data_IF_307930189313
#
_entry.id   IF_307930189313
#
_cell.length_a   1.000
_cell.length_b   1.000
_cell.length_c   1.000
_cell.angle_alpha   90.00
_cell.angle_beta   90.00
_cell.angle_gamma   90.00
#
_symmetry.space_group_name_H-M   'P 1'
#
loop_
_entity.id
_entity.type
_entity.pdbx_description
1 polymer ?
#
# COMPACT_ATOMS: atom_id res chain seq x y z
N UNK A 1 -6.84 -45.01 72.92
CA UNK A 1 -7.19 -43.72 72.75
C UNK A 1 -6.31 -42.99 72.08
N UNK A 2 -6.17 -42.07 71.91
CA UNK A 2 -5.36 -40.96 71.32
C UNK A 2 -4.98 -41.37 70.05
N UNK A 3 -5.64 -41.22 68.72
CA UNK A 3 -5.46 -41.52 67.21
C UNK A 3 -4.96 -40.11 66.82
N UNK A 4 -3.33 -39.49 65.73
CA UNK A 4 -3.17 -38.43 65.56
C UNK A 4 -3.84 -38.01 64.33
N UNK A 5 -4.34 -36.50 64.59
CA UNK A 5 -4.83 -35.79 63.48
C UNK A 5 -3.81 -35.34 62.24
N UNK A 6 -3.68 -35.52 60.98
CA UNK A 6 -2.75 -35.39 60.03
C UNK A 6 -3.55 -33.62 59.76
N UNK A 7 -2.43 -32.79 59.62
CA UNK A 7 -2.82 -31.54 59.28
C UNK A 7 -2.98 -31.66 57.69
N UNK A 8 -4.47 -31.07 56.99
CA UNK A 8 -4.29 -31.12 55.84
C UNK A 8 -3.68 -29.41 54.93
N UNK A 9 -2.55 -29.85 54.30
CA UNK A 9 -1.95 -28.77 53.76
C UNK A 9 -2.94 -27.92 52.29
N UNK A 10 -3.28 -26.96 52.36
CA UNK A 10 -4.21 -26.14 51.41
C UNK A 10 -3.45 -25.59 50.24
N UNK A 11 -2.98 -26.29 49.42
CA UNK A 11 -2.07 -26.07 47.96
C UNK A 11 -3.11 -24.93 47.42
N UNK A 12 -3.09 -23.79 47.38
CA UNK A 12 -3.43 -22.77 46.42
C UNK A 12 -3.20 -23.05 45.06
N UNK A 13 -3.66 -23.46 44.61
CA UNK A 13 -3.47 -23.74 42.99
C UNK A 13 -3.58 -22.57 42.25
N UNK A 14 -3.06 -21.52 42.59
CA UNK A 14 -3.46 -20.04 41.37
C UNK A 14 -3.37 -20.65 39.69
N UNK A 15 -4.71 -20.95 39.25
CA UNK A 15 -5.11 -21.13 37.53
C UNK A 15 -4.90 -20.44 36.92
N UNK A 16 -3.21 -19.86 36.71
CA UNK A 16 -3.26 -18.86 35.76
C UNK A 16 -3.73 -19.32 34.06
N UNK A 17 -5.13 -18.79 34.04
CA UNK A 17 -5.40 -18.98 33.04
C UNK A 17 -5.21 -18.17 31.83
N UNK A 18 -4.47 -18.77 31.25
CA UNK A 18 -3.51 -17.78 30.09
C UNK A 18 -4.68 -17.66 29.23
N UNK A 19 -5.28 -16.63 29.07
CA UNK A 19 -5.70 -15.68 28.18
C UNK A 19 -4.79 -15.65 26.68
N UNK A 20 -4.48 -17.31 25.99
CA UNK A 20 -4.29 -16.89 24.59
C UNK A 20 -5.33 -16.49 23.72
N UNK A 21 -5.07 -14.80 23.13
CA UNK A 21 -5.76 -13.68 22.76
C UNK A 21 -6.32 -14.36 21.74
N UNK A 22 -6.99 -14.72 21.25
CA UNK A 22 -7.36 -15.34 19.68
C UNK A 22 -7.64 -13.85 19.08
N UNK A 23 -6.75 -14.45 18.30
CA UNK A 23 -6.33 -13.28 17.03
C UNK A 23 -7.63 -12.70 16.21
N UNK A 24 -8.01 -11.61 16.75
CA UNK A 24 -9.38 -11.72 16.48
C UNK A 24 -9.21 -10.70 14.95
N UNK A 25 -10.13 -12.20 14.15
CA UNK A 25 -10.15 -11.38 12.16
C UNK A 25 -11.09 -10.97 12.29
N UNK A 26 -10.23 -9.85 11.85
CA UNK A 26 -11.21 -8.50 10.84
C UNK A 26 -12.06 -9.10 10.31
N UNK A 27 -13.12 -8.50 10.32
CA UNK A 27 -14.69 -9.35 9.40
C UNK A 27 -14.31 -8.43 8.09
N UNK A 28 -14.33 -8.79 6.92
CA UNK A 28 -14.53 -8.07 5.63
C UNK A 28 -15.90 -7.61 5.62
N UNK A 29 -16.27 -6.04 5.27
CA UNK A 29 -17.30 -5.32 5.19
C UNK A 29 -17.79 -5.07 3.55
N UNK A 30 -16.99 -5.14 2.97
CA UNK A 30 -17.08 -5.20 1.20
C UNK A 30 -16.21 -6.34 0.33
N UNK A 31 -16.21 -6.65 -0.68
CA UNK A 31 -15.53 -7.16 -1.58
C UNK A 31 -15.10 -6.60 -2.93
N UNK A 32 -14.23 -6.20 -3.22
CA UNK A 32 -13.59 -5.78 -4.67
C UNK A 32 -13.13 -7.13 -5.32
N UNK A 33 -13.78 -6.78 -6.20
CA UNK A 33 -13.69 -7.42 -7.93
C UNK A 33 -13.11 -6.18 -8.62
N UNK A 34 -12.13 -5.99 -8.70
CA UNK A 34 -11.77 -4.75 -9.91
C UNK A 34 -9.81 -5.21 -10.27
N UNK A 35 -9.28 -3.82 -10.83
CA UNK A 35 -8.06 -3.55 -10.77
C UNK A 35 -7.36 -3.00 -9.81
N UNK A 36 -5.93 -3.33 -9.84
CA UNK A 36 -4.67 -2.91 -8.77
C UNK A 36 -3.91 -1.72 -10.02
N UNK A 37 -4.21 -0.33 -9.04
CA UNK A 37 -2.90 0.66 -9.84
C UNK A 37 -2.00 0.35 -8.72
N UNK A 38 -0.99 -0.15 -9.30
CA UNK A 38 0.63 -0.06 -8.09
C UNK A 38 1.70 1.35 -8.77
N UNK A 39 1.41 2.20 -7.65
CA UNK A 39 1.91 4.00 -7.98
C UNK A 39 3.48 3.36 -7.99
N UNK A 40 3.56 2.45 -7.54
CA UNK A 40 5.13 2.22 -7.04
C UNK A 40 6.07 0.86 -7.50
N UNK A 41 5.29 0.61 -8.81
CA UNK A 41 6.54 -0.72 -9.06
C UNK A 41 7.87 -0.03 -9.37
N UNK A 42 8.82 -1.27 -9.64
CA UNK A 42 10.00 -1.30 -10.98
C UNK A 42 10.07 -2.22 -11.61
N UNK A 43 10.15 -2.08 -12.49
CA UNK A 43 10.14 -3.53 -13.78
C UNK A 43 12.08 -3.58 -13.87
N UNK A 44 12.39 -4.52 -13.80
CA UNK A 44 13.80 -5.21 -14.57
C UNK A 44 13.38 -5.81 -15.84
N UNK A 45 14.35 -5.30 -16.93
CA UNK A 45 14.62 -6.12 -17.93
C UNK A 45 14.73 -7.49 -18.52
N UNK A 46 14.28 -8.08 -17.68
CA UNK A 46 14.16 -9.85 -18.09
C UNK A 46 13.28 -10.71 -16.93
N UNK A 47 12.18 -11.55 -17.21
CA UNK A 47 11.58 -12.67 -16.45
C UNK A 47 10.32 -11.37 -15.75
N UNK A 48 9.66 -10.22 -16.31
CA UNK A 48 8.35 -9.84 -16.19
C UNK A 48 7.44 -10.50 -16.94
N UNK A 49 7.84 -11.28 -17.67
CA UNK A 49 7.21 -12.56 -17.87
C UNK A 49 8.43 -13.63 -16.65
N UNK A 50 6.70 -14.22 -16.35
CA UNK A 50 5.25 -14.94 -16.50
C UNK A 50 4.12 -14.43 -15.31
N UNK A 51 4.52 -13.04 -15.64
CA UNK A 51 4.30 -11.74 -14.42
C UNK A 51 2.77 -11.42 -13.95
N UNK A 52 2.46 -11.11 -15.76
CA UNK A 52 1.27 -11.18 -16.23
C UNK A 52 0.28 -12.55 -16.02
N UNK A 53 0.71 -13.42 -16.63
CA UNK A 53 0.01 -14.47 -16.58
C UNK A 53 -0.62 -15.38 -15.19
N UNK A 54 -0.20 -14.57 -14.30
CA UNK A 54 -1.07 -14.96 -12.78
C UNK A 54 -2.00 -14.04 -12.16
N UNK A 55 -1.85 -12.81 -12.66
CA UNK A 55 -3.25 -11.88 -12.20
C UNK A 55 -4.14 -12.15 -12.49
N UNK A 56 -4.18 -12.97 -13.47
CA UNK A 56 -5.70 -13.06 -14.44
C UNK A 56 -6.22 -13.94 -13.91
N UNK A 57 -5.53 -15.34 -13.50
CA UNK A 57 -5.94 -16.57 -12.90
C UNK A 57 -6.31 -16.86 -11.47
N UNK A 58 -6.37 -15.79 -11.10
CA UNK A 58 -6.98 -15.63 -9.40
C UNK A 58 -7.79 -14.26 -9.68
N UNK A 59 -8.75 -13.72 -10.17
CA UNK A 59 -9.53 -12.65 -10.55
C UNK A 59 -9.06 -11.65 -10.27
N UNK A 60 -7.67 -10.51 -10.59
CA UNK A 60 -7.18 -9.25 -10.74
C UNK A 60 -7.33 -9.33 -11.84
N UNK A 61 -7.91 -8.68 -12.64
CA UNK A 61 -8.48 -7.69 -13.99
C UNK A 61 -7.44 -7.53 -14.73
N UNK A 62 -6.63 -6.50 -14.28
CA UNK A 62 -5.54 -5.46 -14.64
C UNK A 62 -4.80 -4.99 -13.52
N UNK A 63 -3.73 -4.88 -13.47
CA UNK A 63 -2.46 -4.69 -12.79
C UNK A 63 -1.52 -2.92 -13.39
N UNK A 64 -1.37 -2.05 -13.05
CA UNK A 64 -1.06 -0.77 -13.49
C UNK A 64 0.44 -0.58 -12.66
N UNK A 65 1.83 -0.65 -13.56
CA UNK A 65 3.33 -0.41 -12.55
C UNK A 65 3.64 0.96 -13.46
N UNK A 66 3.54 1.47 -12.47
CA UNK A 66 4.43 2.84 -12.89
C UNK A 66 6.04 3.04 -13.21
N UNK A 67 6.89 3.03 -13.98
CA UNK A 67 8.24 3.22 -13.66
C UNK A 67 8.70 4.34 -12.67
N UNK A 68 10.19 3.67 -12.07
CA UNK A 68 10.90 4.71 -11.92
C UNK A 68 11.68 5.41 -13.19
N UNK A 69 11.66 6.19 -13.87
CA UNK A 69 12.44 6.48 -15.28
C UNK A 69 13.89 7.08 -15.18
N UNK A 70 14.10 7.29 -14.00
CA UNK A 70 15.71 7.84 -13.27
C UNK A 70 16.15 7.00 -13.59
N UNK A 71 16.16 5.59 -13.16
CA UNK A 71 16.77 4.29 -12.47
C UNK A 71 17.37 3.39 -13.81
N UNK A 72 16.54 3.23 -14.30
CA UNK A 72 16.88 1.78 -15.85
C UNK A 72 16.30 2.08 -17.00
N UNK A 73 16.74 2.05 -18.44
CA UNK A 73 16.15 1.88 -19.37
C UNK A 73 15.28 1.58 -19.42
N UNK A 74 15.09 0.26 -18.90
CA UNK A 74 14.00 -0.29 -18.63
C UNK A 74 12.52 0.32 -18.18
N UNK A 75 12.99 1.12 -17.58
CA UNK A 75 11.58 1.67 -17.16
C UNK A 75 11.19 2.78 -17.81
N UNK A 76 11.28 2.89 -19.33
CA UNK A 76 10.87 4.09 -19.76
C UNK A 76 9.85 3.44 -20.41
N UNK A 77 8.33 4.58 -20.45
CA UNK A 77 7.35 3.88 -21.26
C UNK A 77 6.98 3.22 -22.28
N UNK A 78 8.01 3.52 -23.54
CA UNK A 78 7.84 3.20 -24.47
C UNK A 78 8.40 1.72 -24.51
N UNK A 79 9.34 1.26 -23.63
CA UNK A 79 9.87 0.53 -23.16
C UNK A 79 8.91 -0.96 -22.99
N UNK A 80 8.41 -0.31 -21.54
CA UNK A 80 6.92 -0.87 -20.73
C UNK A 80 6.01 -1.13 -22.18
N UNK A 81 6.00 -0.16 -22.81
CA UNK A 81 4.90 -0.82 -23.79
C UNK A 81 4.72 -2.07 -24.52
N UNK A 82 6.28 -1.65 -25.33
CA UNK A 82 6.82 -2.81 -25.97
C UNK A 82 6.79 -4.30 -25.52
N UNK A 83 7.11 -4.18 -24.31
CA UNK A 83 7.87 -5.44 -23.53
C UNK A 83 6.39 -6.56 -22.59
N UNK A 84 5.20 -5.36 -22.27
CA UNK A 84 4.46 -5.92 -21.91
C UNK A 84 3.05 -5.36 -22.02
N UNK A 85 2.87 -4.99 -23.04
CA UNK A 85 1.32 -4.94 -23.68
C UNK A 85 -0.29 -4.98 -22.59
N UNK A 86 -0.24 -6.61 -22.53
CA UNK A 86 -1.05 -6.56 -21.64
C UNK A 86 -1.81 -5.89 -20.05
N UNK A 87 0.29 -5.70 -19.34
CA UNK A 87 0.04 -4.91 -18.48
C UNK A 87 -0.19 -4.01 -18.72
N UNK A 88 0.14 -3.08 -19.62
CA UNK A 88 0.34 -1.79 -19.53
C UNK A 88 -1.20 -1.29 -20.56
N UNK A 89 -1.99 -0.85 -19.24
CA UNK A 89 -3.37 -0.10 -19.47
C UNK A 89 -3.40 0.87 -20.53
N UNK A 90 -3.74 0.59 -21.63
CA UNK A 90 -4.30 1.33 -22.76
C UNK A 90 -5.45 2.45 -22.28
N UNK A 91 -5.47 3.07 -22.08
CA UNK A 91 -6.66 4.42 -21.64
C UNK A 91 -6.85 4.76 -22.66
N UNK A 92 -7.72 5.96 -22.96
CA UNK A 92 -7.46 6.92 -24.50
C UNK A 92 -5.82 7.51 -23.83
N UNK A 93 -5.20 7.67 -23.43
CA UNK A 93 -3.90 8.47 -23.52
C UNK A 93 -2.61 7.27 -23.30
N UNK A 94 -1.71 7.73 -24.36
CA UNK A 94 -0.30 6.97 -24.45
C UNK A 94 0.38 7.45 -23.23
N UNK A 95 1.31 6.06 -22.77
CA UNK A 95 1.94 6.24 -21.54
C UNK A 95 3.06 7.22 -21.41
N UNK A 96 3.55 8.03 -22.92
CA UNK A 96 4.38 9.63 -22.69
C UNK A 96 3.34 10.21 -22.15
N UNK A 97 2.49 10.49 -22.11
CA UNK A 97 1.66 11.53 -21.50
C UNK A 97 0.89 11.49 -19.86
N UNK A 98 1.43 10.41 -19.01
CA UNK A 98 1.37 10.23 -17.85
C UNK A 98 1.69 11.36 -17.39
N UNK A 99 1.34 12.08 -16.00
CA UNK A 99 1.77 13.48 -15.48
C UNK A 99 3.10 12.81 -14.07
N UNK A 100 4.25 13.44 -14.48
CA UNK A 100 5.44 13.10 -14.07
C UNK A 100 4.80 13.27 -12.38
N UNK A 101 5.78 12.18 -11.64
CA UNK A 101 5.65 12.37 -9.75
C UNK A 101 6.80 12.24 -9.96
N UNK A 102 7.12 13.06 -8.29
CA UNK A 102 8.39 13.21 -7.86
C UNK A 102 8.30 11.70 -6.84
N UNK A 103 8.82 11.44 -6.61
CA UNK A 103 9.34 9.91 -5.60
C UNK A 103 10.86 10.55 -4.97
N UNK A 104 10.71 10.89 -3.57
CA UNK A 104 11.73 11.41 -3.32
C UNK A 104 12.34 10.28 -2.19
N UNK A 105 11.97 9.63 -2.32
CA UNK A 105 12.44 8.39 -1.18
C UNK A 105 13.87 7.77 -1.80
N UNK A 106 15.03 7.15 -0.93
CA UNK A 106 14.53 7.40 0.60
C UNK A 106 14.55 8.42 1.76
N UNK A 107 13.98 8.57 2.20
CA UNK A 107 13.45 10.04 3.33
C UNK A 107 14.33 9.66 4.50
N UNK A 108 15.61 10.74 4.75
CA UNK A 108 15.63 10.52 6.44
C UNK A 108 14.50 11.46 7.02
N UNK A 109 14.53 11.76 8.77
CA UNK A 109 13.88 12.83 9.27
C UNK A 109 14.26 14.52 8.82
N UNK A 110 15.56 14.21 8.86
CA UNK A 110 16.21 15.50 8.46
C UNK A 110 15.54 16.30 6.46
N UNK A 111 15.87 15.47 5.65
CA UNK A 111 14.77 15.27 4.60
C UNK A 111 13.67 15.63 4.21
N UNK A 112 13.03 14.76 5.26
CA UNK A 112 11.40 15.31 5.94
C UNK A 112 11.17 16.54 5.82
N UNK A 113 12.41 17.38 6.69
CA UNK A 113 11.91 18.96 7.08
C UNK A 113 12.19 19.82 5.45
N UNK A 114 13.50 19.17 4.79
CA UNK A 114 13.47 20.03 3.36
C UNK A 114 12.41 19.81 2.38
N UNK A 115 11.74 18.56 2.33
CA UNK A 115 10.81 18.02 1.24
C UNK A 115 9.40 19.31 1.73
N UNK A 116 8.96 19.31 2.77
CA UNK A 116 7.82 20.77 3.02
C UNK A 116 7.93 21.79 1.98
N UNK A 117 9.23 22.36 2.60
CA UNK A 117 10.03 23.29 1.80
C UNK A 117 9.81 23.39 0.15
N UNK A 118 10.40 22.86 0.10
CA UNK A 118 10.30 22.06 -1.71
C UNK A 118 9.00 22.13 -1.92
N UNK A 119 7.77 21.23 -1.52
CA UNK A 119 6.88 21.16 -2.26
C UNK A 119 5.96 22.77 -1.57
N UNK A 120 6.11 23.42 -1.09
CA UNK A 120 5.63 24.99 -1.21
C UNK A 120 6.28 25.56 -2.22
N UNK A 121 7.85 25.56 -2.70
CA UNK A 121 8.55 26.19 -3.57
C UNK A 121 8.17 25.47 -5.07
N UNK A 122 7.66 24.58 -5.45
CA UNK A 122 7.33 23.69 -6.12
C UNK A 122 5.44 23.28 -6.43
N UNK A 123 4.30 23.96 -6.09
CA UNK A 123 3.09 23.76 -6.55
C UNK A 123 2.90 22.84 -7.66
N UNK A 124 3.40 23.37 -8.59
CA UNK A 124 3.50 22.93 -9.89
C UNK A 124 3.56 21.10 -9.65
N UNK A 125 4.60 20.74 -8.80
CA UNK A 125 5.21 19.72 -8.77
C UNK A 125 4.37 19.01 -8.29
N UNK A 126 4.16 17.21 -8.60
CA UNK A 126 3.40 16.55 -7.60
C UNK A 126 4.44 15.62 -6.81
N UNK A 127 4.39 14.66 -5.59
CA UNK A 127 5.15 14.32 -5.18
C UNK A 127 3.92 13.19 -4.21
N UNK A 128 5.15 11.60 -4.51
CA UNK A 128 4.35 10.64 -3.56
C UNK A 128 5.59 10.30 -2.44
N UNK A 129 5.23 10.14 -1.64
CA UNK A 129 5.98 9.54 -0.26
C UNK A 129 4.65 8.08 0.25
N UNK A 130 5.80 7.02 0.19
CA UNK A 130 5.34 5.65 0.51
C UNK A 130 5.52 5.25 2.25
N UNK A 131 5.86 4.23 2.38
CA UNK A 131 6.14 3.51 3.63
C UNK A 131 5.67 4.42 4.83
N UNK A 132 4.99 4.70 4.91
CA UNK A 132 3.96 5.91 5.70
C UNK A 132 4.39 5.55 7.41
N UNK A 133 4.57 4.49 7.46
CA UNK A 133 4.44 3.11 8.99
C UNK A 133 6.31 3.78 9.03
N UNK A 134 7.04 4.37 8.04
CA UNK A 134 8.60 4.68 8.94
C UNK A 134 8.74 6.37 9.77
N UNK A 135 7.28 7.04 9.42
CA UNK A 135 7.42 8.57 9.67
C UNK A 135 6.19 8.03 11.05
N UNK A 136 5.98 9.26 12.05
CA UNK A 136 5.37 10.01 13.04
C UNK A 136 3.85 10.11 11.72
N UNK A 137 2.67 9.44 12.12
CA UNK A 137 1.67 9.50 11.31
C UNK A 137 0.93 11.09 11.70
N UNK A 138 0.88 11.60 12.63
CA UNK A 138 0.95 13.14 13.38
C UNK A 138 1.77 14.08 12.05
N UNK A 139 2.89 13.72 12.28
CA UNK A 139 3.81 14.77 11.22
C UNK A 139 3.68 14.62 9.63
N UNK A 140 2.93 13.23 9.22
CA UNK A 140 2.35 13.20 8.14
C UNK A 140 1.31 13.83 7.67
N UNK A 141 0.41 13.91 8.64
CA UNK A 141 -1.14 14.62 8.89
C UNK A 141 -0.75 16.08 8.33
N UNK A 142 0.12 16.71 9.39
CA UNK A 142 0.31 18.16 8.69
C UNK A 142 1.26 18.40 8.13
N UNK A 143 1.99 17.42 7.23
CA UNK A 143 2.58 17.73 6.18
C UNK A 143 1.12 17.86 4.59
N UNK A 144 0.44 16.79 5.15
CA UNK A 144 -0.49 16.75 4.13
C UNK A 144 -1.31 17.78 4.64
N UNK A 145 -1.88 18.59 5.23
CA UNK A 145 -2.64 19.49 4.93
C UNK A 145 -2.01 20.69 4.55
N UNK A 146 -0.66 20.88 4.85
CA UNK A 146 -0.19 21.98 3.92
C UNK A 146 0.28 21.89 2.25
N UNK A 147 1.00 20.66 2.08
CA UNK A 147 1.24 20.21 0.58
C UNK A 147 -0.20 19.62 -0.28
N UNK A 148 -0.76 20.31 -0.79
CA UNK A 148 -1.96 19.55 -1.36
C UNK A 148 -1.38 19.04 -2.97
N UNK A 149 -0.04 19.28 -3.09
CA UNK A 149 1.04 18.28 -4.54
C UNK A 149 1.12 16.98 -3.63
N UNK A 150 1.07 16.93 -2.37
CA UNK A 150 1.59 15.74 -1.78
C UNK A 150 0.72 14.24 -1.63
N UNK A 151 1.40 13.40 -2.58
CA UNK A 151 -0.12 12.53 -2.34
C UNK A 151 0.69 11.27 -1.19
N UNK A 152 0.10 10.07 -1.03
CA UNK A 152 0.54 9.18 0.02
C UNK A 152 0.66 7.61 -0.83
N UNK A 153 1.47 6.84 -0.47
CA UNK A 153 1.49 5.76 -1.30
C UNK A 153 1.61 4.56 0.34
N UNK A 154 0.48 3.72 0.37
CA UNK A 154 0.35 2.22 0.59
C UNK A 154 1.51 1.23 0.08
N UNK A 155 2.62 1.10 1.30
CA UNK A 155 3.53 -0.10 1.22
C UNK A 155 3.09 -1.29 1.72
N UNK A 156 3.43 -2.50 1.63
CA UNK A 156 3.47 -3.72 2.14
C UNK A 156 3.38 -3.44 3.66
N UNK A 157 4.36 -2.84 4.66
CA UNK A 157 4.00 -2.67 5.66
C UNK A 157 3.45 -2.03 6.04
N UNK A 158 2.70 -0.85 5.65
CA UNK A 158 1.57 -0.08 6.27
C UNK A 158 0.46 -1.30 5.96
N UNK A 159 0.06 -1.99 5.27
CA UNK A 159 -0.77 -2.72 4.86
C UNK A 159 -0.90 -3.37 5.76
N UNK A 160 0.33 -4.14 6.64
CA UNK A 160 0.26 -5.26 7.42
C UNK A 160 -0.40 -4.66 8.87
N UNK A 161 -0.23 -3.17 9.20
CA UNK A 161 -0.26 -2.71 10.61
C UNK A 161 -1.93 -2.04 10.15
N UNK A 162 -2.39 -1.80 8.99
CA UNK A 162 -3.47 -1.60 8.76
C UNK A 162 -4.70 -2.69 8.94
N UNK A 163 -4.35 -4.05 8.32
CA UNK A 163 -4.98 -5.41 8.26
C UNK A 163 -5.32 -5.85 9.59
N UNK A 164 -3.81 -5.61 10.76
CA UNK A 164 -3.72 -6.21 11.76
C UNK A 164 -4.49 -5.15 13.03
N UNK A 165 -4.78 -4.03 12.54
CA UNK A 165 -5.53 -3.03 13.38
C UNK A 165 -7.18 -3.09 12.91
N UNK A 166 -7.44 -4.25 11.71
CA UNK A 166 -8.87 -3.97 11.01
C UNK A 166 -9.22 -2.68 10.53
N UNK A 167 -8.40 -1.99 9.48
CA UNK A 167 -8.60 -0.61 9.06
C UNK A 167 -8.75 0.24 10.53
N UNK A 168 -8.17 0.30 11.49
CA UNK A 168 -7.99 1.47 12.70
C UNK A 168 -7.02 2.04 12.78
N UNK A 169 -7.08 2.83 14.12
CA UNK A 169 -5.59 3.54 14.66
C UNK A 169 -5.30 4.51 13.90
N UNK A 170 -3.97 5.21 14.29
CA UNK A 170 -3.07 6.32 13.97
C UNK A 170 -3.04 6.38 12.42
N UNK A 171 -2.47 5.20 11.84
CA UNK A 171 -2.52 4.91 10.36
C UNK A 171 -3.56 5.41 9.42
N UNK A 172 -4.75 4.28 9.81
CA UNK A 172 -5.81 4.65 9.39
C UNK A 172 -6.37 6.18 9.39
N UNK A 173 -6.31 6.89 10.28
CA UNK A 173 -6.74 8.43 10.36
C UNK A 173 -6.23 8.49 9.35
N UNK A 174 -4.77 8.69 9.03
CA UNK A 174 -3.72 9.49 7.83
C UNK A 174 -4.43 9.13 6.88
N UNK A 175 -4.92 7.71 6.89
CA UNK A 175 -5.33 7.04 5.49
C UNK A 175 -6.92 7.69 4.99
N UNK A 176 -7.74 7.99 5.69
CA UNK A 176 -9.11 8.46 5.91
C UNK A 176 -8.42 10.41 5.99
N UNK A 177 -7.25 10.99 6.27
CA UNK A 177 -7.14 12.50 5.73
C UNK A 177 -6.45 12.41 4.49
N UNK A 178 -6.08 11.48 4.19
CA UNK A 178 -5.78 11.10 2.41
C UNK A 178 -6.52 10.59 1.26
N UNK A 179 -7.55 10.90 1.77
CA UNK A 179 -8.78 10.26 0.77
C UNK A 179 -8.67 11.06 -0.72
N UNK A 180 -8.72 10.78 -1.46
CA UNK A 180 -8.52 11.54 -3.19
C UNK A 180 -6.92 11.71 -3.09
N UNK A 181 -5.98 11.57 -2.28
CA UNK A 181 -4.55 11.54 -2.73
C UNK A 181 -3.82 10.23 -2.07
N UNK A 182 -4.83 9.08 -2.02
CA UNK A 182 -3.87 8.36 -1.22
C UNK A 182 -3.91 6.59 -2.62
N UNK A 183 -2.85 6.57 -2.79
CA UNK A 183 -2.68 5.00 -3.86
C UNK A 183 -1.85 4.24 -3.60
N UNK A 184 -1.76 2.72 -4.00
CA UNK A 184 -1.30 1.53 -3.27
C UNK A 184 0.00 1.84 -3.90
N UNK A 185 1.55 1.47 -3.45
CA UNK A 185 2.66 1.40 -3.93
C UNK A 185 3.53 0.62 -3.32
N UNK A 186 3.66 -0.66 -4.07
CA UNK A 186 4.77 -2.06 -3.59
C UNK A 186 5.94 -1.50 -2.93
N UNK A 187 6.60 -0.58 -3.78
CA UNK A 187 8.02 -0.25 -3.97
C UNK A 187 9.26 -1.11 -4.17
N UNK A 188 8.78 -1.64 -4.94
CA UNK A 188 10.04 -3.17 -5.55
C UNK A 188 10.94 -3.08 -5.84
N UNK A 189 11.98 -2.28 -5.39
CA UNK A 189 13.79 -2.73 -5.49
C UNK A 189 14.17 -3.70 -4.76
N UNK A 190 13.79 -4.50 -3.87
CA UNK A 190 14.30 -5.34 -3.10
C UNK A 190 12.89 -6.77 -3.29
N UNK A 191 11.89 -6.68 -4.27
CA UNK A 191 10.81 -7.85 -3.69
C UNK A 191 10.87 -8.86 -4.97
N UNK A 192 10.84 -9.69 -4.38
CA UNK A 192 11.26 -10.74 -5.77
C UNK A 192 9.00 -11.25 -5.54
N UNK A 193 8.18 -11.80 -7.24
CA UNK A 193 7.26 -11.97 -6.84
C UNK A 193 6.46 -12.74 -5.77
N UNK A 194 7.61 -13.30 -5.13
CA UNK A 194 6.69 -14.04 -3.55
C UNK A 194 5.80 -13.01 -3.39
N UNK A 195 6.71 -12.03 -2.66
CA UNK A 195 6.28 -10.79 -1.95
C UNK A 195 5.60 -9.62 -2.61
N UNK A 196 5.38 -10.17 -3.82
CA UNK A 196 4.40 -8.96 -4.29
C UNK A 196 3.48 -9.31 -4.20
N UNK A 197 2.85 -10.78 -4.88
CA UNK A 197 1.76 -11.36 -4.87
C UNK A 197 1.33 -11.02 -3.08
N UNK A 198 2.30 -11.31 -2.45
CA UNK A 198 1.50 -11.13 -0.37
C UNK A 198 0.97 -9.80 -0.81
N UNK A 199 1.88 -8.67 -0.90
CA UNK A 199 1.37 -7.67 -0.98
C UNK A 199 0.18 -6.82 -1.21
N UNK A 200 -0.23 -7.65 -3.15
CA UNK A 200 -1.81 -8.10 -3.16
C UNK A 200 -2.87 -8.29 -2.77
N UNK A 201 -2.45 -9.45 -2.33
CA UNK A 201 -3.29 -9.93 -0.81
C UNK A 201 -3.89 -9.45 0.46
N UNK A 202 -2.26 -8.31 0.85
CA UNK A 202 -2.70 -8.03 2.10
C UNK A 202 -3.85 -6.56 1.47
N UNK A 203 -3.64 -5.85 0.48
CA UNK A 203 -4.12 -5.03 -0.45
C UNK A 203 -5.70 -5.60 -0.31
N UNK A 204 -6.14 -6.79 -1.08
CA UNK A 204 -7.34 -7.14 -1.06
C UNK A 204 -7.73 -7.28 0.22
N UNK A 205 -7.04 -8.02 1.04
CA UNK A 205 -7.49 -7.81 2.96
C UNK A 205 -8.04 -6.45 3.67
N UNK A 206 -7.51 -5.76 3.02
CA UNK A 206 -7.35 -4.22 3.67
C UNK A 206 -8.39 -3.26 3.07
N UNK A 207 -8.51 -3.59 1.74
CA UNK A 207 -9.70 -2.99 1.16
C UNK A 207 -11.17 -3.59 1.55
N UNK A 208 -11.21 -4.98 1.50
CA UNK A 208 -12.62 -5.32 2.40
C UNK A 208 -13.20 -4.87 3.42
N UNK A 209 -11.56 -4.57 4.25
CA UNK A 209 -12.32 -3.46 5.54
C UNK A 209 -13.23 -2.23 5.26
N UNK A 210 -12.67 -1.72 4.17
CA UNK A 210 -13.70 -0.08 3.96
C UNK A 210 -14.70 -0.37 2.81
N UNK A 211 -15.36 0.64 2.96
CA UNK A 211 -16.33 0.67 1.63
C UNK A 211 -15.78 0.69 0.16
N UNK A 212 -17.03 0.02 0.01
CA UNK A 212 -16.89 0.12 -1.84
C UNK A 212 -16.28 1.19 -2.45
N UNK A 213 -16.85 2.02 -2.44
CA UNK A 213 -16.04 3.52 -2.64
C UNK A 213 -14.65 3.74 -2.40
N UNK A 214 -14.30 3.58 -0.78
CA UNK A 214 -12.75 3.53 -0.60
C UNK A 214 -11.41 2.75 -1.25
N UNK A 215 -11.97 1.67 -1.01
CA UNK A 215 -11.45 0.37 -1.63
C UNK A 215 -11.04 0.85 -2.83
N UNK A 216 -12.34 0.77 -4.06
CA UNK A 216 -12.16 0.95 -5.26
C UNK A 216 -10.92 2.56 -5.51
N UNK A 217 -11.41 3.23 -4.57
CA UNK A 217 -10.48 4.77 -4.83
C UNK A 217 -8.76 4.69 -4.22
N UNK A 218 -8.57 3.05 -3.32
CA UNK A 218 -7.78 3.05 -3.24
C UNK A 218 -6.59 1.84 -3.93
N UNK A 219 -7.63 1.26 -4.64
CA UNK A 219 -7.34 0.13 -5.74
C UNK A 219 -6.92 0.87 -7.06
N UNK A 220 -7.67 2.02 -7.80
CA UNK A 220 -7.03 2.55 -8.63
C UNK A 220 -7.63 3.77 -9.01
N UNK A 221 -8.50 4.37 -8.68
CA UNK A 221 -9.31 5.91 -9.49
C UNK A 221 -8.33 6.86 -8.78
N UNK A 222 -7.69 6.63 -7.20
CA UNK A 222 -6.90 7.67 -6.90
C UNK A 222 -5.30 7.85 -7.93
N UNK A 223 -5.02 6.90 -8.33
CA UNK A 223 -3.79 6.67 -9.49
C UNK A 223 -3.73 7.16 -10.76
N UNK A 224 -5.52 7.03 -10.86
CA UNK A 224 -5.76 7.18 -12.42
C UNK A 224 -5.55 8.85 -12.41
N UNK A 225 -6.38 9.58 -11.55
CA UNK A 225 -5.95 10.89 -11.27
C UNK A 225 -4.53 11.44 -11.10
N UNK A 226 -3.65 10.94 -10.15
CA UNK A 226 -2.46 11.13 -9.54
C UNK A 226 -1.86 11.48 -11.27
N UNK A 227 -2.09 10.35 -11.79
CA UNK A 227 -1.16 10.12 -13.52
C UNK A 227 -1.63 10.54 -14.46
N UNK A 228 -3.10 10.67 -14.85
CA UNK A 228 -3.87 11.57 -16.02
C UNK A 228 -3.73 10.88 -16.61
N UNK A 229 -4.17 9.01 -16.21
CA UNK A 229 -4.51 7.95 -17.14
C UNK A 229 -5.32 7.45 -16.75
N UNK A 230 -6.16 6.86 -17.89
CA UNK A 230 -7.30 6.28 -17.45
C UNK A 230 -7.44 4.55 -17.12
N UNK A 231 -8.11 3.73 -16.46
CA UNK A 231 -7.95 2.58 -16.02
C UNK A 231 -9.06 1.85 -16.55
N UNK A 232 -8.86 1.66 -18.12
CA UNK A 232 -10.23 1.50 -18.99
C UNK A 232 -9.94 -0.62 -18.84
N UNK A 233 -10.37 -1.07 -18.46
CA UNK A 233 -10.85 -2.58 -18.82
C UNK A 233 -11.22 -2.73 -20.17
N UNK A 234 -11.04 -3.62 -21.52
CA UNK A 234 -11.59 -3.82 -22.29
C UNK A 234 -12.55 -4.40 -21.94
#
# INVERSE_FOLDING_TARGET
MNALKPFILTAFLLACTGQAGQAQSCKPISQFEGLFFDAGAFVGDQNMERNLENALLYRVEKVVLFPAPVTQPANRPRALEKVFPDLVIQGASPWSKASPVIWPEPLDITMFGSLADEMVRHPDRTYLISHLSRFDPKRLSKLLEKAPNLWLGLSWEDLKILNKQCANGPLQSLVDQADGRLVFASFGRDQNWQNYKKTIQSLRNYIALLSEQKGEAIAFRNAEHLYKVAVNAP
#
